data_IF_445510796342
#
_entry.id   IF_445510796342
#
_cell.length_a   1.000
_cell.length_b   1.000
_cell.length_c   1.000
_cell.angle_alpha   90.00
_cell.angle_beta   90.00
_cell.angle_gamma   90.00
#
_symmetry.space_group_name_H-M   'P 1'
#
loop_
_entity.id
_entity.type
_entity.pdbx_description
1 polymer ?
#
# COMPACT_ATOMS: atom_id res chain seq x y z
N UNK A 1 4.03 -7.86 12.16
CA UNK A 1 3.95 -6.62 12.50
C UNK A 1 5.45 -5.80 11.81
N UNK A 2 5.74 -5.77 10.70
CA UNK A 2 6.84 -5.57 10.18
C UNK A 2 7.02 -4.49 8.53
N UNK A 3 5.63 -3.51 8.12
CA UNK A 3 5.80 -3.18 7.13
C UNK A 3 5.85 -1.30 7.44
N UNK A 4 6.56 -1.03 8.98
CA UNK A 4 6.66 0.31 9.42
C UNK A 4 8.30 0.49 8.77
N UNK A 5 8.90 -0.91 8.71
CA UNK A 5 10.89 -0.41 8.84
C UNK A 5 10.95 0.00 7.23
N UNK A 6 10.57 -0.34 6.71
CA UNK A 6 11.01 -0.24 4.59
C UNK A 6 10.69 0.82 4.13
N UNK A 7 9.78 1.85 4.51
CA UNK A 7 9.34 2.59 3.93
C UNK A 7 10.28 3.94 4.16
N UNK A 8 10.63 3.64 5.42
CA UNK A 8 11.25 5.15 6.44
C UNK A 8 12.87 5.20 5.70
N UNK A 9 13.22 3.81 5.36
CA UNK A 9 14.99 3.58 5.33
C UNK A 9 14.94 4.17 4.09
N UNK A 10 13.66 3.94 2.91
CA UNK A 10 14.39 3.88 0.93
C UNK A 10 14.01 5.57 1.01
N UNK A 11 12.97 6.41 1.73
CA UNK A 11 12.55 7.85 1.33
C UNK A 11 14.16 8.46 2.12
N UNK A 12 14.69 7.90 3.21
CA UNK A 12 15.71 9.16 3.90
C UNK A 12 16.87 9.19 3.48
N UNK A 13 17.31 7.80 2.39
CA UNK A 13 18.55 7.53 1.62
C UNK A 13 18.83 8.01 0.43
N UNK A 14 17.52 8.56 -0.14
CA UNK A 14 17.32 8.88 -1.46
C UNK A 14 17.57 10.55 -1.52
N UNK A 15 17.02 11.27 -0.47
CA UNK A 15 17.08 12.49 -0.62
C UNK A 15 18.03 13.14 -0.12
N UNK A 16 18.96 13.43 0.35
CA UNK A 16 20.01 13.89 0.76
C UNK A 16 21.29 14.52 -0.65
N UNK A 17 20.65 14.05 -1.65
CA UNK A 17 21.27 14.88 -2.64
C UNK A 17 20.24 15.66 -3.29
N UNK A 18 20.32 16.99 -2.91
CA UNK A 18 19.99 18.04 -3.95
C UNK A 18 19.44 19.18 -3.58
N UNK A 19 20.21 20.85 -3.56
CA UNK A 19 19.84 22.19 -3.29
C UNK A 19 19.04 22.73 -4.22
N UNK A 20 18.29 23.98 -3.78
CA UNK A 20 17.80 24.81 -4.33
C UNK A 20 16.93 24.78 -5.22
N UNK A 21 15.68 24.88 -5.79
CA UNK A 21 14.81 26.35 -5.41
C UNK A 21 13.26 26.25 -6.04
N UNK A 22 12.57 27.48 -5.31
CA UNK A 22 11.49 28.32 -5.81
C UNK A 22 10.19 27.76 -5.81
N UNK A 23 9.05 27.77 -5.52
CA UNK A 23 7.58 28.26 -6.30
C UNK A 23 6.84 26.78 -6.05
N UNK A 24 5.72 26.61 -5.22
CA UNK A 24 5.22 26.22 -5.26
C UNK A 24 6.47 24.75 -4.62
N UNK A 25 6.92 24.65 -3.54
CA UNK A 25 7.52 23.58 -3.08
C UNK A 25 7.56 22.33 -3.39
N UNK A 26 8.88 22.03 -3.84
CA UNK A 26 8.82 20.46 -4.80
C UNK A 26 8.33 19.75 -3.52
N UNK A 27 7.68 19.71 -2.58
CA UNK A 27 7.64 19.17 -0.93
C UNK A 27 6.02 18.99 -1.41
N UNK A 28 4.90 20.28 -1.43
CA UNK A 28 3.66 20.32 -1.93
C UNK A 28 3.41 19.29 -2.81
N UNK A 29 4.32 19.00 -4.12
CA UNK A 29 4.03 18.01 -5.26
C UNK A 29 4.37 16.94 -4.48
N UNK A 30 5.49 16.68 -4.15
CA UNK A 30 5.63 15.46 -3.56
C UNK A 30 4.36 14.95 -2.43
N UNK A 31 4.37 15.40 -1.75
CA UNK A 31 3.25 15.49 -0.64
C UNK A 31 1.79 14.60 -1.34
N UNK A 32 1.36 15.52 -2.37
CA UNK A 32 0.21 15.36 -3.34
C UNK A 32 0.48 13.71 -4.16
N UNK A 33 1.04 13.59 -4.64
CA UNK A 33 1.65 12.45 -5.15
C UNK A 33 1.68 11.45 -4.27
N UNK A 34 2.48 11.22 -3.01
CA UNK A 34 2.20 10.53 -2.18
C UNK A 34 1.02 9.69 -1.61
N UNK A 35 0.15 11.05 -1.55
CA UNK A 35 -0.69 11.18 -0.54
C UNK A 35 -2.03 10.06 -1.88
N UNK A 36 -1.62 10.79 -3.00
CA UNK A 36 -2.81 10.20 -4.13
C UNK A 36 -2.22 8.60 -4.40
N UNK A 37 -0.83 8.33 -3.88
CA UNK A 37 -0.63 6.97 -4.18
C UNK A 37 -1.07 6.18 -2.82
N UNK A 38 -1.34 6.06 -1.80
CA UNK A 38 -1.40 5.78 -0.76
C UNK A 38 -2.91 5.46 -0.35
N UNK A 39 -3.59 6.81 -0.87
CA UNK A 39 -5.20 7.37 -1.20
C UNK A 39 -6.08 5.92 -1.59
N UNK A 40 -5.24 5.94 -3.39
CA UNK A 40 -5.91 4.84 -4.09
C UNK A 40 -5.57 4.13 -3.76
N UNK A 41 -4.23 3.23 -3.39
CA UNK A 41 -4.42 1.78 -2.22
C UNK A 41 -4.99 1.48 -1.28
N UNK A 42 -5.50 2.37 -0.49
CA UNK A 42 -6.50 1.90 0.87
C UNK A 42 -7.60 2.04 -0.03
N UNK A 43 -8.14 2.99 -1.05
CA UNK A 43 -9.57 2.86 -1.43
C UNK A 43 -9.59 1.25 -1.79
N UNK A 44 -8.97 0.97 -2.58
CA UNK A 44 -8.52 -0.45 -3.59
C UNK A 44 -8.88 -1.26 -2.72
N UNK A 45 -8.01 -1.10 -1.34
CA UNK A 45 -8.65 -2.43 -0.52
C UNK A 45 -9.67 -2.20 0.24
N UNK A 46 -10.37 -1.18 0.97
CA UNK A 46 -11.49 -0.82 0.87
C UNK A 46 -12.93 -1.34 0.30
N UNK A 47 -12.69 -1.18 -1.05
CA UNK A 47 -13.76 -1.50 -2.29
C UNK A 47 -13.59 -2.89 -2.56
N UNK A 48 -12.37 -3.79 -1.97
CA UNK A 48 -12.09 -5.39 -2.37
C UNK A 48 -12.52 -5.63 -0.48
N UNK A 49 -12.35 -5.44 -0.16
CA UNK A 49 -13.39 -5.62 1.47
C UNK A 49 -14.66 -5.49 1.43
N UNK A 50 -15.32 -4.66 0.96
CA UNK A 50 -16.73 -5.01 0.33
C UNK A 50 -17.14 -5.92 -1.07
N UNK A 51 -16.29 -6.10 -1.48
CA UNK A 51 -16.19 -7.08 -2.20
C UNK A 51 -16.79 -8.64 -1.42
N UNK A 52 -15.22 -8.84 -1.14
CA UNK A 52 -15.27 -10.10 -0.60
C UNK A 52 -16.21 -10.43 0.63
N UNK A 53 -16.58 -9.75 0.87
CA UNK A 53 -17.99 -9.80 2.80
C UNK A 53 -19.10 -9.96 1.93
N UNK A 54 -19.39 -9.34 0.72
CA UNK A 54 -20.46 -9.78 -0.34
C UNK A 54 -21.19 -10.16 -1.04
N UNK A 55 -19.51 -11.10 -2.21
CA UNK A 55 -19.66 -11.86 -2.90
C UNK A 55 -19.50 -13.41 -2.34
N UNK A 56 -20.20 -14.36 -2.74
CA UNK A 56 -19.81 -15.79 -2.68
C UNK A 56 -19.32 -16.44 -4.18
N UNK A 57 -18.84 -15.45 -5.04
CA UNK A 57 -18.64 -16.10 -6.40
C UNK A 57 -17.19 -15.79 -5.84
N UNK A 58 -16.37 -16.67 -5.51
CA UNK A 58 -14.67 -17.08 -5.14
C UNK A 58 -14.41 -16.95 -6.54
N UNK A 59 -14.40 -17.17 -8.07
CA UNK A 59 -12.97 -16.31 -8.94
C UNK A 59 -13.44 -14.69 -8.88
N UNK A 60 -14.82 -14.03 -8.65
CA UNK A 60 -14.51 -12.52 -8.57
C UNK A 60 -13.82 -12.08 -7.16
N UNK A 61 -13.93 -12.83 -6.07
CA UNK A 61 -13.10 -13.06 -4.63
C UNK A 61 -11.98 -12.97 -4.99
N UNK A 62 -11.19 -13.29 -5.72
CA UNK A 62 -9.64 -13.92 -6.28
C UNK A 62 -9.00 -12.68 -7.02
N UNK A 63 -10.39 -12.30 -8.01
CA UNK A 63 -9.34 -11.44 -8.89
C UNK A 63 -9.35 -10.06 -8.53
N UNK A 64 -10.53 -9.66 -7.30
CA UNK A 64 -10.15 -8.63 -6.51
C UNK A 64 -8.98 -9.04 -5.42
N UNK A 65 -9.26 -9.73 -4.98
CA UNK A 65 -7.33 -9.64 -4.14
C UNK A 65 -5.98 -9.66 -5.18
N UNK A 66 -5.96 -10.24 -6.71
CA UNK A 66 -5.58 -9.80 -7.62
C UNK A 66 -5.04 -8.26 -7.91
N UNK A 67 -5.99 -7.89 -7.86
CA UNK A 67 -5.94 -6.16 -7.73
C UNK A 67 -5.87 -5.42 -6.42
N UNK A 68 -6.04 -5.91 -5.52
CA UNK A 68 -5.15 -5.23 -4.48
C UNK A 68 -3.73 -5.69 -4.52
N UNK A 69 -3.18 -7.14 -4.41
CA UNK A 69 -1.95 -7.23 -4.66
C UNK A 69 -1.04 -6.38 -5.91
N UNK A 70 -2.04 -6.07 -6.91
CA UNK A 70 -1.34 -5.46 -8.17
C UNK A 70 -1.01 -4.07 -7.62
N UNK A 71 -1.86 -3.58 -6.78
CA UNK A 71 -2.00 -2.05 -6.53
C UNK A 71 -0.93 -2.17 -4.62
N UNK A 72 -1.10 -3.06 -4.16
CA UNK A 72 0.44 -2.94 -3.08
C UNK A 72 1.62 -2.55 -4.02
N UNK A 73 1.91 -3.99 -5.04
CA UNK A 73 3.24 -3.55 -5.51
C UNK A 73 3.29 -2.78 -5.78
N UNK A 74 2.63 -1.66 -6.04
CA UNK A 74 2.68 -0.49 -7.18
C UNK A 74 3.23 0.70 -6.02
N UNK A 75 3.22 0.32 -4.80
CA UNK A 75 3.97 1.57 -3.56
C UNK A 75 5.05 1.16 -3.63
N UNK A 76 6.17 0.94 -3.77
CA UNK A 76 7.43 1.33 -3.73
C UNK A 76 7.66 2.12 -4.50
N UNK A 77 7.80 1.20 -6.10
CA UNK A 77 8.09 1.67 -7.48
C UNK A 77 7.68 3.19 -8.12
N UNK A 78 6.31 3.55 -7.14
CA UNK A 78 5.71 4.12 -6.60
C UNK A 78 6.70 5.81 -6.06
N UNK A 79 6.87 5.37 -4.81
CA UNK A 79 7.30 5.92 -4.18
C UNK A 79 9.07 6.85 -4.86
N UNK A 80 9.57 5.43 -5.25
CA UNK A 80 11.08 5.25 -5.65
C UNK A 80 11.17 7.10 -6.73
N UNK A 81 10.07 6.39 -7.67
CA UNK A 81 9.38 7.58 -8.73
C UNK A 81 9.42 9.11 -7.96
N UNK A 82 8.98 9.21 -7.02
CA UNK A 82 8.16 10.32 -6.50
C UNK A 82 9.96 10.97 -6.06
N UNK A 83 10.59 10.32 -4.95
CA UNK A 83 11.79 11.04 -4.62
C UNK A 83 12.76 11.03 -5.92
N UNK A 84 12.57 10.02 -7.27
CA UNK A 84 13.37 10.72 -8.20
C UNK A 84 12.93 11.72 -8.67
N UNK A 85 12.05 12.14 -9.11
CA UNK A 85 11.23 13.42 -9.62
C UNK A 85 11.46 14.48 -8.43
N UNK A 86 11.50 14.70 -7.16
CA UNK A 86 11.69 15.97 -6.28
C UNK A 86 13.13 15.92 -6.05
N UNK A 87 13.91 16.06 -6.59
CA UNK A 87 15.68 15.53 -5.87
C UNK A 87 15.78 16.72 -5.03
N UNK A 88 15.14 17.95 -5.09
CA UNK A 88 15.57 18.90 -4.40
C UNK A 88 15.15 19.65 -3.48
N UNK A 89 14.24 18.58 -2.16
CA UNK A 89 13.90 18.60 -1.20
C UNK A 89 14.73 19.04 0.09
N UNK A 90 14.70 20.11 0.51
CA UNK A 90 15.42 20.44 1.71
C UNK A 90 15.09 19.29 3.22
N UNK A 91 16.22 19.12 3.82
CA UNK A 91 16.02 18.50 5.18
C UNK A 91 14.64 18.37 6.02
N UNK A 92 14.22 19.62 6.07
CA UNK A 92 12.87 20.19 6.46
C UNK A 92 11.91 19.41 5.75
N UNK A 93 11.78 19.65 4.62
CA UNK A 93 10.82 19.23 3.94
C UNK A 93 10.49 17.65 3.93
N UNK A 94 11.86 17.21 3.85
CA UNK A 94 11.88 15.60 4.01
C UNK A 94 11.63 15.05 5.05
N UNK A 95 11.63 15.68 6.10
CA UNK A 95 11.19 15.16 7.72
C UNK A 95 9.47 15.21 7.65
N UNK A 96 9.12 16.54 7.09
CA UNK A 96 7.63 16.31 7.17
C UNK A 96 6.89 15.61 6.35
N UNK A 97 7.06 14.70 5.13
CA UNK A 97 7.49 14.19 4.43
C UNK A 97 7.45 13.01 4.90
N UNK A 98 8.34 12.61 5.80
CA UNK A 98 8.13 11.13 6.55
C UNK A 98 7.36 11.25 7.56
N UNK A 99 7.02 12.40 8.20
CA UNK A 99 6.19 12.58 9.31
C UNK A 99 4.58 12.12 8.60
N UNK A 100 4.44 12.61 7.51
CA UNK A 100 3.13 12.52 6.64
C UNK A 100 3.23 11.05 6.34
N UNK A 101 4.09 10.31 5.87
CA UNK A 101 4.18 8.95 5.77
C UNK A 101 3.62 7.96 6.08
N UNK A 102 4.46 8.52 7.57
CA UNK A 102 3.87 8.11 9.11
C UNK A 102 2.29 7.48 9.26
N UNK A 103 1.94 8.45 9.18
CA UNK A 103 0.58 8.98 9.47
C UNK A 103 -0.41 7.92 8.19
N UNK A 104 0.29 8.10 7.64
CA UNK A 104 -0.72 7.60 6.09
C UNK A 104 0.06 5.80 6.25
N UNK A 105 0.85 5.44 6.53
CA UNK A 105 1.19 4.36 6.78
C UNK A 105 0.11 3.69 7.85
N UNK A 106 -0.46 4.35 8.67
CA UNK A 106 -0.95 3.66 9.51
C UNK A 106 -2.12 3.38 9.22
N UNK A 107 -3.11 4.49 8.44
CA UNK A 107 -3.96 4.01 7.99
C UNK A 107 -3.71 2.88 6.87
N UNK A 108 -2.98 2.45 5.89
CA UNK A 108 -2.77 1.91 4.77
C UNK A 108 -2.48 0.45 5.79
N UNK A 109 -2.17 0.52 7.00
CA UNK A 109 -2.10 -0.67 8.02
C UNK A 109 -2.82 -1.53 8.23
N UNK A 110 -4.43 -0.31 8.66
CA UNK A 110 -5.58 -1.05 9.06
C UNK A 110 -6.47 -1.16 8.02
N UNK A 111 -6.50 -0.72 6.71
CA UNK A 111 -6.95 -1.19 5.77
C UNK A 111 -6.21 -2.40 5.29
N UNK A 112 -5.43 -2.64 5.39
CA UNK A 112 -4.51 -3.99 4.88
C UNK A 112 -5.09 -5.09 6.10
N UNK A 113 -5.20 -4.99 7.54
CA UNK A 113 -5.38 -5.73 8.31
C UNK A 113 -7.15 -6.22 8.75
N UNK A 114 -7.88 -5.08 7.49
CA UNK A 114 -9.38 -5.19 7.37
C UNK A 114 -9.67 -6.38 6.22
N UNK A 115 -8.73 -6.10 5.15
CA UNK A 115 -8.70 -7.02 4.05
C UNK A 115 -7.66 -8.26 4.39
N UNK A 116 -6.93 -8.47 5.08
CA UNK A 116 -6.53 -9.95 5.55
C UNK A 116 -7.78 -10.53 6.53
N UNK A 117 -8.54 -9.98 7.11
CA UNK A 117 -9.47 -10.34 7.91
C UNK A 117 -10.55 -10.69 6.84
N UNK A 118 -10.85 -9.83 6.23
CA UNK A 118 -12.16 -10.01 5.01
C UNK A 118 -11.44 -11.49 4.31
N UNK A 119 -10.33 -11.91 3.74
CA UNK A 119 -9.84 -12.97 2.86
C UNK A 119 -9.80 -14.27 3.91
N UNK A 120 -9.66 -13.90 5.17
CA UNK A 120 -9.86 -14.90 5.99
C UNK A 120 -11.41 -15.60 6.24
N UNK A 121 -12.10 -14.70 6.54
CA UNK A 121 -13.23 -14.89 6.15
C UNK A 121 -13.64 -15.80 5.10
N UNK A 122 -13.49 -15.20 4.34
CA UNK A 122 -13.78 -15.84 2.93
C UNK A 122 -13.01 -17.24 2.92
N UNK A 123 -11.77 -17.67 3.36
CA UNK A 123 -11.35 -19.21 3.60
C UNK A 123 -12.32 -19.54 4.56
N UNK A 124 -12.65 -19.05 5.80
CA UNK A 124 -13.37 -19.92 6.88
C UNK A 124 -14.74 -20.19 6.53
N UNK A 125 -15.44 -19.45 5.78
CA UNK A 125 -17.06 -19.97 4.57
C UNK A 125 -16.99 -21.09 4.12
N UNK A 126 -15.22 -21.24 2.87
CA UNK A 126 -15.11 -22.48 2.30
C UNK A 126 -14.56 -23.12 2.71
N UNK A 127 -14.15 -23.62 4.19
CA UNK A 127 -13.38 -25.09 4.44
C UNK A 127 -13.85 -26.58 4.01
N UNK A 128 -15.44 -26.68 3.97
CA UNK A 128 -15.68 -27.87 2.98
C UNK A 128 -14.74 -28.25 1.41
N UNK A 129 -14.64 -27.09 1.22
CA UNK A 129 -14.60 -27.36 -0.80
C UNK A 129 -12.90 -26.75 -0.69
N UNK A 130 -11.81 -27.94 -0.65
CA UNK A 130 -10.54 -27.67 -0.83
C UNK A 130 -10.13 -26.86 -2.04
N UNK A 131 -10.96 -26.68 -3.03
CA UNK A 131 -10.28 -26.11 -4.68
C UNK A 131 -10.75 -24.80 -4.57
N UNK A 132 -12.06 -24.31 -3.41
CA UNK A 132 -12.10 -22.48 -3.39
C UNK A 132 -10.99 -22.17 -2.24
N UNK A 133 -10.93 -23.16 -1.30
CA UNK A 133 -10.10 -22.58 -0.03
C UNK A 133 -8.93 -22.55 -0.41
N UNK A 134 -7.94 -23.49 -1.35
CA UNK A 134 -6.18 -23.76 -1.76
C UNK A 134 -5.90 -22.07 -2.34
N UNK A 135 -6.89 -21.53 -3.48
CA UNK A 135 -6.76 -20.62 -3.77
C UNK A 135 -6.50 -19.07 -3.17
N UNK A 136 -7.73 -19.01 -2.48
CA UNK A 136 -7.87 -18.05 -1.60
C UNK A 136 -6.78 -18.00 -0.40
N UNK A 137 -6.25 -18.86 0.25
CA UNK A 137 -4.92 -19.31 0.73
C UNK A 137 -3.63 -18.90 -0.10
N UNK A 138 -3.40 -19.17 -0.88
CA UNK A 138 -2.29 -18.72 -1.95
C UNK A 138 -2.08 -17.81 -1.97
N UNK A 139 -3.45 -16.87 -2.63
CA UNK A 139 -3.49 -15.29 -2.66
C UNK A 139 -3.41 -14.21 -1.15
N UNK A 140 -3.57 -14.67 -0.59
CA UNK A 140 -3.44 -14.17 1.21
C UNK A 140 -1.87 -14.27 1.30
N UNK A 141 -1.27 -15.40 0.89
CA UNK A 141 -0.20 -15.81 1.57
C UNK A 141 1.10 -15.20 0.12
N UNK A 142 0.34 -14.61 -0.96
CA UNK A 142 1.38 -13.56 -2.09
C UNK A 142 1.19 -12.64 -0.94
N UNK A 143 -0.45 -11.92 -0.71
CA UNK A 143 -0.35 -10.53 -0.18
C UNK A 143 0.85 -10.29 0.99
N UNK A 144 0.78 -11.24 1.87
CA UNK A 144 1.38 -11.14 3.28
C UNK A 144 2.81 -11.60 2.90
N UNK A 145 3.52 -11.39 1.86
CA UNK A 145 4.82 -11.32 1.55
C UNK A 145 5.16 -10.24 0.84
N UNK A 146 4.68 -9.13 0.58
CA UNK A 146 4.63 -7.83 -0.03
C UNK A 146 4.87 -7.09 1.03
N UNK A 147 5.40 -6.91 2.36
CA UNK A 147 5.37 -6.32 3.06
C UNK A 147 6.26 -6.81 4.57
N UNK A 148 7.27 -7.91 4.22
CA UNK A 148 8.23 -8.18 4.75
C UNK A 148 9.72 -7.94 4.41
#
# INVERSE_FOLDING_TARGET
MMIITVFTAAFTALLTLGSCADGSSDFSKAKAELDELITSTCKVQNDAVKTINSSTNIEEILGTIKTVIDAKKGIDPGIDRISKKYPNLNQEEVDKILTYMGEKVLELTLSSDDFVQAVDGAIRNNLADENKTKPLIIALQEYQTLGQ
#
